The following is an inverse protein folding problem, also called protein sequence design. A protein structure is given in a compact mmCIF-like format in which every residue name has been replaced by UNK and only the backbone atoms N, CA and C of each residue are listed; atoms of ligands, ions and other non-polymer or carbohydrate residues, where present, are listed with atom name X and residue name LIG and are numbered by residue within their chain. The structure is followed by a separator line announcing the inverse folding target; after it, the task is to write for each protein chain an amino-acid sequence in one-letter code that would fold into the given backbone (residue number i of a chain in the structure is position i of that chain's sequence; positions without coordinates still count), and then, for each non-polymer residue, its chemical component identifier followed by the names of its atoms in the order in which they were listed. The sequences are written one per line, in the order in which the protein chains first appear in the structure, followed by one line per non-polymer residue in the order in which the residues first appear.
data_IF_141774816564
#
_entry.id   IF_141774816564
#
_cell.length_a   1.000
_cell.length_b   1.000
_cell.length_c   1.000
_cell.angle_alpha   90.00
_cell.angle_beta   90.00
_cell.angle_gamma   90.00
#
_symmetry.space_group_name_H-M   'P 1'
#
loop_
_entity.id
_entity.type
_entity.pdbx_description
1 polymer ?
#
# COMPACT_ATOMS: atom_id res chain seq x y z
N UNK A 1 -2.34 -6.74 17.47
CA UNK A 1 -2.14 -7.52 17.91
C UNK A 1 -0.61 -7.78 18.17
N UNK A 2 -0.33 -8.42 19.73
CA UNK A 2 1.68 -8.43 20.02
C UNK A 2 1.90 -9.55 19.40
N UNK A 3 3.08 -9.32 18.90
CA UNK A 3 3.75 -10.76 18.59
C UNK A 3 3.98 -11.60 19.82
N UNK A 4 4.04 -12.83 19.60
CA UNK A 4 3.44 -14.01 20.16
C UNK A 4 5.34 -14.29 20.92
N UNK A 5 6.18 -14.38 20.07
CA UNK A 5 7.82 -14.72 19.87
C UNK A 5 8.34 -13.49 18.60
N UNK A 6 9.73 -13.88 18.64
CA UNK A 6 10.23 -12.99 18.03
C UNK A 6 11.19 -11.63 18.73
N UNK A 7 11.46 -10.94 17.16
CA UNK A 7 12.20 -9.57 17.61
C UNK A 7 12.08 -8.19 16.45
N UNK A 8 11.87 -7.33 16.72
CA UNK A 8 11.59 -5.97 15.56
C UNK A 8 12.80 -4.94 16.03
N UNK A 9 13.69 -5.51 15.17
CA UNK A 9 14.34 -4.21 15.07
C UNK A 9 14.19 -2.99 14.19
N UNK A 10 14.52 -1.59 14.59
CA UNK A 10 14.51 -0.51 13.75
C UNK A 10 16.07 -0.02 14.17
N UNK A 11 16.63 0.43 13.39
CA UNK A 11 18.13 0.70 12.50
C UNK A 11 18.68 0.42 13.66
N UNK A 12 18.58 -1.28 13.74
CA UNK A 12 19.16 -1.88 14.66
C UNK A 12 18.99 -1.24 16.51
N UNK A 13 18.14 -0.89 16.80
CA UNK A 13 17.38 -0.82 18.17
C UNK A 13 15.82 -1.87 18.07
N UNK A 14 16.02 -2.28 19.49
CA UNK A 14 15.09 -3.23 19.26
C UNK A 14 13.66 -2.56 19.88
N UNK A 15 12.39 -3.05 19.47
CA UNK A 15 11.46 -1.94 19.29
C UNK A 15 10.16 -2.99 20.18
N UNK A 16 9.26 -2.17 20.74
CA UNK A 16 8.35 -3.69 21.42
C UNK A 16 6.83 -2.85 21.13
N UNK A 17 6.32 -2.65 20.19
CA UNK A 17 5.09 -1.78 20.19
C UNK A 17 3.70 -2.46 20.63
N UNK A 18 2.91 -0.97 21.14
CA UNK A 18 2.42 -1.83 22.22
C UNK A 18 0.88 -1.35 21.34
N UNK A 19 0.72 0.26 20.15
CA UNK A 19 -0.58 0.41 19.83
C UNK A 19 0.37 1.23 18.52
N UNK A 20 -0.25 1.65 17.52
CA UNK A 20 0.18 2.08 16.21
C UNK A 20 1.16 2.90 16.58
N UNK A 21 0.81 4.21 17.75
CA UNK A 21 1.16 5.71 17.66
C UNK A 21 3.14 4.38 18.17
N UNK A 22 3.48 3.82 18.81
CA UNK A 22 4.65 3.67 18.91
C UNK A 22 5.61 3.34 17.75
N UNK A 23 4.74 2.42 16.86
CA UNK A 23 5.46 2.07 15.08
C UNK A 23 5.63 3.33 14.70
N UNK A 24 4.20 4.47 14.72
CA UNK A 24 4.47 5.77 13.96
C UNK A 24 6.07 6.61 14.41
N UNK A 25 5.94 6.66 15.93
CA UNK A 25 7.36 7.40 16.66
C UNK A 25 8.94 6.83 16.38
N UNK A 26 8.45 5.05 15.97
CA UNK A 26 9.60 4.58 15.46
C UNK A 26 10.04 4.85 13.81
N UNK A 27 9.31 5.50 12.78
CA UNK A 27 9.24 5.91 11.82
C UNK A 27 8.53 5.09 10.94
N UNK A 28 7.80 3.99 11.45
CA UNK A 28 7.18 3.14 10.73
C UNK A 28 5.39 3.62 10.28
N UNK A 29 4.86 4.06 9.16
CA UNK A 29 3.54 4.36 8.62
C UNK A 29 2.61 3.20 8.09
N UNK A 30 1.76 2.96 8.32
CA UNK A 30 0.80 2.02 7.28
C UNK A 30 -0.09 2.80 6.68
N UNK A 31 -0.34 2.11 5.10
CA UNK A 31 -1.24 2.76 4.46
C UNK A 31 -2.35 1.48 3.88
N UNK A 32 -3.10 1.44 4.65
CA UNK A 32 -4.50 0.27 4.70
C UNK A 32 -5.06 0.35 3.29
N UNK A 33 -5.67 -0.91 3.36
CA UNK A 33 -6.10 -1.22 1.93
C UNK A 33 -8.01 -0.14 1.83
N UNK A 34 -8.62 -0.03 3.25
CA UNK A 34 -9.28 1.04 3.04
C UNK A 34 -8.88 1.97 3.51
N UNK A 35 -9.26 3.04 2.53
CA UNK A 35 -8.75 4.88 2.84
C UNK A 35 -9.38 5.43 4.33
N UNK A 36 -8.39 5.48 4.92
CA UNK A 36 -9.21 6.15 6.36
C UNK A 36 -8.75 7.79 5.85
N UNK A 37 -9.97 8.05 4.96
CA UNK A 37 -10.12 9.65 4.63
C UNK A 37 -11.22 9.97 5.43
N UNK A 38 -11.53 11.07 5.90
CA UNK A 38 -12.33 11.45 6.09
C UNK A 38 -12.99 12.96 5.13
N UNK A 39 -13.77 12.03 4.40
CA UNK A 39 -14.56 12.87 3.03
C UNK A 39 -14.92 14.42 3.15
N UNK A 40 -15.37 14.45 4.21
CA UNK A 40 -16.19 15.93 4.45
C UNK A 40 -14.89 16.86 4.78
N UNK A 41 -14.02 16.44 5.61
CA UNK A 41 -12.46 17.27 5.88
C UNK A 41 -11.44 17.93 5.05
N UNK A 42 -10.99 19.05 4.62
CA UNK A 42 -10.12 19.19 3.72
C UNK A 42 -8.92 18.50 3.66
N UNK A 43 -8.65 18.35 2.85
CA UNK A 43 -6.85 17.32 2.54
C UNK A 43 -6.21 17.77 3.57
N UNK A 44 -5.70 19.12 4.18
CA UNK A 44 -4.90 19.39 5.38
C UNK A 44 -5.61 19.03 6.48
N UNK A 45 -6.56 19.44 6.70
CA UNK A 45 -6.91 18.80 8.02
C UNK A 45 -7.24 16.67 8.10
N UNK A 46 -7.17 15.70 6.94
CA UNK A 46 -6.76 14.75 6.79
C UNK A 46 -5.02 14.54 7.13
N UNK A 47 -4.49 15.47 6.70
CA UNK A 47 -3.21 14.87 6.32
C UNK A 47 -2.48 15.50 8.46
N UNK A 48 -2.71 16.36 8.62
CA UNK A 48 -2.69 16.37 9.97
C UNK A 48 -3.55 15.89 11.46
N UNK A 49 -4.06 15.18 11.12
CA UNK A 49 -5.09 14.49 11.71
C UNK A 49 -4.21 14.39 12.85
N UNK A 50 -4.82 14.52 14.39
CA UNK A 50 -3.69 13.69 15.53
C UNK A 50 -2.53 14.38 15.19
N UNK A 51 -2.40 15.57 14.65
CA UNK A 51 -0.56 16.23 14.49
C UNK A 51 -0.84 17.63 14.35
N UNK A 52 -2.15 18.16 15.02
CA UNK A 52 -2.15 19.39 14.54
C UNK A 52 -0.82 20.12 14.54
N UNK A 53 -0.29 21.11 14.06
CA UNK A 53 0.53 22.50 14.34
C UNK A 53 -0.71 23.48 15.35
N UNK A 54 0.33 24.17 16.06
CA UNK A 54 -0.38 24.62 17.00
C UNK A 54 0.66 26.24 16.97
N UNK A 55 -0.21 27.25 17.10
CA UNK A 55 0.74 28.64 17.51
C UNK A 55 -0.21 29.23 18.91
N UNK A 56 0.48 29.43 19.89
CA UNK A 56 -0.01 29.26 21.10
C UNK A 56 -1.37 28.27 21.49
N UNK A 57 -2.37 28.58 21.98
CA UNK A 57 -3.85 27.87 22.34
C UNK A 57 -4.52 27.58 20.72
N UNK A 58 -4.05 27.73 19.43
CA UNK A 58 -5.18 28.37 18.18
C UNK A 58 -4.31 27.48 17.38
N UNK A 59 -4.66 26.71 16.26
CA UNK A 59 -4.36 26.00 14.92
C UNK A 59 -3.62 26.61 14.35
N UNK A 60 -2.59 26.59 13.65
CA UNK A 60 -1.88 27.44 12.77
C UNK A 60 -2.26 26.82 11.08
N UNK A 61 -3.48 27.21 10.81
CA UNK A 61 -4.01 26.37 9.26
C UNK A 61 -2.93 27.29 8.31
N UNK A 62 -2.73 28.37 8.29
CA UNK A 62 -1.62 28.69 7.28
C UNK A 62 -0.55 27.96 6.99
N UNK A 63 0.16 27.74 8.12
CA UNK A 63 0.95 27.07 7.95
C UNK A 63 0.70 25.35 8.10
N UNK A 64 0.10 24.90 8.24
CA UNK A 64 -0.74 23.52 7.98
C UNK A 64 -1.18 23.66 6.17
N UNK A 65 -1.41 24.25 5.96
CA UNK A 65 -2.22 24.65 4.07
C UNK A 65 -1.08 24.45 2.99
N UNK A 66 0.42 25.22 3.64
CA UNK A 66 1.32 25.86 2.81
C UNK A 66 2.28 24.12 2.71
N UNK A 67 2.46 23.07 4.47
CA UNK A 67 3.03 21.84 4.23
C UNK A 67 2.24 20.95 3.93
N UNK A 68 0.49 21.15 3.86
CA UNK A 68 -0.16 20.45 2.75
C UNK A 68 0.18 20.23 1.35
N UNK A 69 0.44 21.68 0.65
CA UNK A 69 0.45 21.99 0.10
C UNK A 69 1.53 21.46 -1.06
N UNK A 70 2.60 21.53 -0.35
CA UNK A 70 3.94 21.32 -0.59
C UNK A 70 4.30 19.94 -0.23
N UNK A 71 3.76 19.30 0.79
CA UNK A 71 3.79 17.47 0.53
C UNK A 71 3.07 16.94 -0.85
N UNK A 72 1.44 17.52 -1.06
CA UNK A 72 1.04 16.84 -2.32
C UNK A 72 1.68 16.89 -3.49
N UNK A 73 2.33 18.20 -3.87
CA UNK A 73 3.04 18.69 -4.69
C UNK A 73 4.16 17.55 -4.86
N UNK A 74 4.89 17.48 -3.94
CA UNK A 74 6.07 16.22 -3.77
C UNK A 74 5.72 15.29 -4.33
N UNK A 75 4.49 14.97 -4.25
CA UNK A 75 3.71 13.14 -4.54
C UNK A 75 3.28 13.56 -6.00
N UNK A 76 3.43 14.42 -6.71
CA UNK A 76 2.81 14.97 -8.15
C UNK A 76 1.22 15.14 -8.18
N UNK A 77 0.51 15.79 -7.15
CA UNK A 77 -0.48 16.05 -6.78
C UNK A 77 -0.82 17.55 -6.88
N UNK A 78 -1.17 18.60 -7.88
CA UNK A 78 -1.30 19.79 -7.65
C UNK A 78 -2.85 20.46 -7.47
N UNK A 79 -2.96 20.07 -6.08
CA UNK A 79 -4.70 20.25 -5.43
C UNK A 79 -4.63 21.26 -4.57
N UNK A 80 -5.63 21.94 -4.57
CA UNK A 80 -5.82 23.01 -3.75
C UNK A 80 -6.30 22.12 -1.96
N UNK A 81 -5.53 22.18 -1.04
CA UNK A 81 -5.61 21.51 0.29
C UNK A 81 -6.26 21.86 1.06
N UNK A 82 -7.24 23.18 0.83
CA UNK A 82 -8.10 23.55 1.69
C UNK A 82 -9.22 22.89 1.21
N UNK A 83 -9.67 22.19 0.15
CA UNK A 83 -10.95 21.55 -0.25
C UNK A 83 -11.20 19.81 0.03
N UNK A 84 -12.36 19.69 0.72
CA UNK A 84 -12.90 18.47 1.06
C UNK A 84 -12.34 17.44 0.00
N UNK A 85 -11.20 16.11 0.94
CA UNK A 85 -10.81 14.97 0.54
C UNK A 85 -11.79 14.70 -0.63
N UNK A 86 -12.96 14.37 0.11
CA UNK A 86 -13.89 13.81 -1.05
C UNK A 86 -14.24 14.00 -2.06
N UNK A 87 -13.96 15.38 -2.64
CA UNK A 87 -14.22 15.79 -3.82
C UNK A 87 -13.35 15.61 -5.00
N UNK A 88 -12.02 14.74 -4.43
CA UNK A 88 -11.09 14.16 -5.72
C UNK A 88 -11.52 12.63 -5.63
N UNK A 89 -11.16 12.16 -6.80
CA UNK A 89 -10.82 10.74 -7.17
C UNK A 89 -10.05 10.05 -6.08
N UNK A 90 -10.11 9.01 -5.76
CA UNK A 90 -9.57 7.23 -5.74
C UNK A 90 -7.94 7.81 -5.28
N UNK A 91 -6.97 8.02 -6.40
CA UNK A 91 -5.94 8.30 -6.60
C UNK A 91 -5.66 9.31 -5.52
N UNK A 92 -6.02 10.78 -5.72
CA UNK A 92 -5.88 11.72 -4.98
C UNK A 92 -5.79 11.18 -3.43
N UNK A 93 -7.04 10.67 -3.18
CA UNK A 93 -7.15 10.24 -1.91
C UNK A 93 -5.50 9.28 -1.26
N UNK A 94 -5.75 8.29 -1.67
CA UNK A 94 -4.55 7.07 -1.71
C UNK A 94 -3.56 8.15 -1.54
N UNK A 95 -2.89 8.89 -2.19
CA UNK A 95 -1.63 9.95 -2.53
C UNK A 95 -2.05 10.90 -0.88
N UNK A 96 -2.94 11.23 -0.21
CA UNK A 96 -3.62 12.13 0.85
C UNK A 96 -2.88 11.12 2.13
N UNK A 97 -3.10 9.66 2.13
CA UNK A 97 -2.35 8.34 3.11
C UNK A 97 -1.01 8.80 3.05
N UNK A 98 -0.36 8.41 1.89
CA UNK A 98 0.94 8.27 1.59
C UNK A 98 2.00 10.34 2.11
N UNK A 99 0.54 11.26 1.96
CA UNK A 99 1.55 12.45 2.33
C UNK A 99 1.20 12.70 3.80
N UNK A 100 0.35 11.62 4.83
CA UNK A 100 0.51 11.75 6.20
C UNK A 100 1.88 10.59 6.44
N UNK A 101 2.36 9.92 5.72
CA UNK A 101 3.52 8.60 6.45
C UNK A 101 4.91 10.02 5.61
N UNK A 102 5.06 10.54 4.70
CA UNK A 102 5.90 11.41 4.19
C UNK A 102 5.84 12.56 5.30
N UNK A 103 5.12 13.09 5.83
CA UNK A 103 4.91 14.43 6.58
C UNK A 103 5.46 13.91 7.65
N UNK A 104 5.91 12.90 8.60
CA UNK A 104 6.29 12.41 9.51
C UNK A 104 7.35 11.80 9.37
N UNK A 105 8.04 12.07 8.76
CA UNK A 105 9.34 11.37 7.73
C UNK A 105 9.63 9.99 8.08
N UNK A 106 8.14 8.79 8.04
CA UNK A 106 8.80 7.88 7.92
C UNK A 106 10.07 7.30 7.10
N UNK A 107 10.85 6.49 7.68
CA UNK A 107 11.38 5.43 7.35
C UNK A 107 11.14 4.49 6.37
N UNK A 108 10.23 4.06 7.23
CA UNK A 108 9.43 2.48 6.36
C UNK A 108 8.02 2.97 6.48
N UNK A 109 7.20 2.55 5.12
CA UNK A 109 6.05 2.83 4.35
C UNK A 109 5.27 1.47 4.11
N UNK A 110 4.12 0.87 5.07
CA UNK A 110 3.80 -0.52 4.67
C UNK A 110 1.92 -0.29 3.78
N UNK A 111 2.27 -0.84 3.02
CA UNK A 111 0.99 -0.94 1.81
C UNK A 111 0.26 -2.04 1.80
N UNK A 112 -1.11 -1.63 1.92
CA UNK A 112 -1.44 -3.22 2.36
C UNK A 112 -2.87 -3.12 1.05
N UNK A 113 -2.77 -3.83 -0.22
CA UNK A 113 -2.52 -3.82 -1.38
C UNK A 113 -3.50 -2.50 -2.13
N UNK A 114 -2.37 -1.52 -2.18
CA UNK A 114 -3.09 -0.16 -2.14
C UNK A 114 -3.42 0.34 -3.82
N UNK A 115 -3.10 -0.79 -4.31
CA UNK A 115 -3.96 -0.52 -5.91
C UNK A 115 -5.04 -0.95 -6.28
N UNK A 116 -5.71 -1.57 -5.36
CA UNK A 116 -7.38 -2.85 -5.39
C UNK A 116 -8.39 -1.80 -5.77
N UNK A 117 -8.47 -0.59 -5.72
CA UNK A 117 -9.49 0.59 -5.70
C UNK A 117 -9.17 1.38 -7.13
N UNK A 118 -7.73 1.24 -7.51
CA UNK A 118 -7.75 2.25 -8.32
C UNK A 118 -7.11 1.71 -9.91
N UNK A 119 -7.99 3.25 -10.99
CA UNK A 119 -7.94 2.32 -12.36
C UNK A 119 -6.33 2.60 -12.91
N UNK A 120 -6.11 2.08 -14.02
CA UNK A 120 -4.93 2.00 -14.44
C UNK A 120 -3.49 3.31 -14.50
N UNK A 121 -4.29 4.87 -14.62
CA UNK A 121 -3.31 5.90 -14.72
C UNK A 121 -2.89 6.08 -13.14
N UNK A 122 -3.99 5.59 -12.12
CA UNK A 122 -3.36 6.05 -10.94
C UNK A 122 -2.84 4.98 -10.42
N UNK A 123 -2.82 3.80 -10.41
CA UNK A 123 -1.77 2.74 -10.79
C UNK A 123 -0.40 2.90 -10.90
N UNK A 124 -0.17 3.41 -12.02
CA UNK A 124 0.94 4.18 -12.64
C UNK A 124 1.71 5.15 -12.33
N UNK A 125 0.74 5.72 -11.73
CA UNK A 125 0.97 7.02 -10.88
C UNK A 125 1.31 6.95 -9.65
N UNK A 126 0.55 5.74 -8.38
CA UNK A 126 1.43 5.47 -7.33
C UNK A 126 2.64 4.88 -7.72
N UNK A 127 2.72 3.50 -8.48
CA UNK A 127 4.05 2.85 -8.81
C UNK A 127 5.39 4.01 -9.03
N UNK A 128 4.78 4.91 -9.25
CA UNK A 128 5.79 5.77 -9.59
C UNK A 128 6.27 6.75 -8.45
N UNK A 129 4.97 6.90 -7.89
CA UNK A 129 5.55 7.16 -6.43
C UNK A 129 6.09 7.11 -5.63
N UNK A 130 5.96 5.23 -5.62
CA UNK A 130 6.15 4.60 -4.53
C UNK A 130 8.17 3.96 -5.09
N UNK A 131 8.56 4.48 -6.67
CA UNK A 131 9.52 4.55 -7.07
C UNK A 131 10.38 5.85 -6.40
N UNK A 132 9.85 7.10 -6.60
CA UNK A 132 10.54 8.30 -6.19
C UNK A 132 11.19 8.52 -4.74
N UNK A 133 10.11 7.58 -3.33
CA UNK A 133 10.10 7.70 -1.94
C UNK A 133 11.45 6.57 -1.76
N UNK A 134 11.29 5.37 -2.53
CA UNK A 134 12.42 4.54 -2.98
C UNK A 134 13.96 5.04 -2.95
N UNK A 135 14.18 6.23 -3.77
CA UNK A 135 14.70 6.84 -4.49
C UNK A 135 14.91 7.37 -2.97
N UNK A 136 14.31 8.09 -1.68
CA UNK A 136 14.98 9.09 -1.23
C UNK A 136 15.00 8.02 0.06
N UNK A 137 15.30 6.90 0.03
CA UNK A 137 16.27 6.52 1.04
C UNK A 137 14.99 5.71 2.08
N UNK A 138 13.25 5.72 1.70
CA UNK A 138 12.11 4.96 2.31
C UNK A 138 12.20 3.37 2.04
N UNK A 139 11.87 2.91 2.94
CA UNK A 139 11.97 1.49 2.74
C UNK A 139 10.24 1.03 2.57
N UNK A 140 9.73 0.37 1.54
CA UNK A 140 8.10 0.30 1.16
C UNK A 140 8.25 -1.13 1.37
N UNK A 141 7.37 -1.88 2.28
CA UNK A 141 6.61 -2.87 2.18
C UNK A 141 5.32 -3.16 1.31
N UNK A 142 5.41 -3.80 0.26
CA UNK A 142 4.33 -3.72 -0.78
C UNK A 142 3.62 -5.27 -0.63
N UNK A 143 2.42 -4.97 -0.27
CA UNK A 143 1.60 -6.02 0.35
C UNK A 143 0.55 -5.92 -1.69
N UNK A 144 0.47 -6.94 -2.13
CA UNK A 144 -0.14 -7.41 -3.59
C UNK A 144 -0.12 -8.80 -3.78
N UNK A 145 -1.13 -9.09 -4.10
CA UNK A 145 -1.60 -10.14 -5.27
C UNK A 145 -1.77 -10.27 -6.89
N UNK A 146 -0.74 -8.97 -7.20
CA UNK A 146 -0.92 -8.35 -8.54
C UNK A 146 0.84 -8.81 -8.98
N UNK A 147 1.20 -9.91 -9.62
CA UNK A 147 2.22 -10.03 -9.91
C UNK A 147 3.18 -9.42 -10.57
N UNK A 148 2.49 -8.34 -11.22
CA UNK A 148 3.39 -7.49 -12.44
C UNK A 148 3.34 -6.15 -11.13
N UNK A 149 3.25 -5.77 -10.54
CA UNK A 149 3.06 -4.82 -9.69
C UNK A 149 4.55 -5.08 -8.22
N UNK A 150 4.51 -6.45 -8.09
CA UNK A 150 5.75 -6.98 -7.40
C UNK A 150 7.07 -6.88 -8.29
N UNK A 151 6.81 -7.82 -9.50
CA UNK A 151 8.48 -7.37 -10.66
C UNK A 151 8.25 -5.87 -10.69
N UNK A 152 7.78 -5.10 -10.80
CA UNK A 152 7.99 -3.72 -11.44
C UNK A 152 8.52 -2.91 -9.94
N UNK A 153 8.31 -3.40 -8.73
CA UNK A 153 7.96 -2.42 -7.64
C UNK A 153 9.24 -3.05 -6.84
N UNK A 154 9.42 -4.04 -6.72
CA UNK A 154 9.82 -4.93 -5.27
C UNK A 154 12.05 -5.25 -5.51
N UNK A 155 12.45 -5.26 -4.75
CA UNK A 155 13.49 -5.37 -4.92
C UNK A 155 13.68 -7.36 -4.50
N UNK A 156 12.88 -7.59 -3.41
CA UNK A 156 13.07 -9.01 -2.78
C UNK A 156 11.54 -8.90 -2.82
N UNK A 157 10.96 -10.50 -2.97
CA UNK A 157 9.69 -10.78 -2.15
C UNK A 157 9.47 -11.81 -1.28
N UNK A 158 8.68 -11.91 -0.25
CA UNK A 158 8.50 -12.95 0.57
C UNK A 158 7.03 -13.43 -0.03
N UNK A 159 6.98 -14.37 0.26
CA UNK A 159 5.39 -15.57 0.16
C UNK A 159 5.16 -15.83 1.51
N UNK A 160 4.43 -15.67 1.85
CA UNK A 160 3.16 -15.80 3.21
C UNK A 160 1.63 -16.74 2.67
N UNK A 161 1.92 -17.85 3.16
CA UNK A 161 0.51 -18.58 2.50
C UNK A 161 0.42 -19.07 4.28
N UNK A 162 -1.22 -18.88 4.26
CA UNK A 162 -2.23 -19.98 5.31
C UNK A 162 -1.60 -19.17 6.65
N UNK A 163 -1.05 -18.39 7.31
CA UNK A 163 -0.12 -17.68 8.19
C UNK A 163 1.07 -18.52 8.16
N UNK A 164 1.78 -19.24 7.36
CA UNK A 164 3.16 -19.97 7.44
C UNK A 164 4.42 -19.03 6.46
N UNK A 165 5.47 -18.98 6.54
CA UNK A 165 6.20 -18.57 5.50
C UNK A 165 6.84 -19.65 4.98
N UNK A 166 6.57 -19.28 3.73
CA UNK A 166 7.06 -19.85 2.38
C UNK A 166 8.26 -19.74 2.33
N UNK A 167 8.46 -18.37 1.73
CA UNK A 167 10.22 -18.43 1.09
C UNK A 167 10.14 -16.89 1.32
N UNK A 168 11.54 -16.08 0.88
CA UNK A 168 11.93 -15.15 0.45
C UNK A 168 13.06 -14.70 -0.20
N UNK A 169 12.89 -14.06 -1.44
CA UNK A 169 13.86 -14.20 -2.09
C UNK A 169 14.07 -12.99 -3.18
N UNK A 170 15.23 -12.47 -3.62
CA UNK A 170 15.41 -11.11 -4.46
C UNK A 170 14.65 -11.53 -6.06
N UNK A 171 14.20 -10.75 -6.03
CA UNK A 171 13.03 -10.80 -7.60
C UNK A 171 13.34 -11.16 -8.76
N UNK A 172 14.78 -11.15 -9.21
CA UNK A 172 15.68 -11.75 -10.19
C UNK A 172 15.30 -13.73 -9.74
N UNK A 173 14.77 -13.78 -8.40
CA UNK A 173 15.58 -15.24 -8.56
C UNK A 173 13.85 -16.02 -8.73
N UNK A 174 12.51 -15.11 -9.32
CA UNK A 174 11.28 -14.83 -8.90
C UNK A 174 11.01 -15.56 -11.02
N UNK A 175 9.99 -16.35 -11.23
CA UNK A 175 9.43 -15.56 -12.35
C UNK A 175 8.07 -16.45 -11.90
N UNK A 176 7.11 -16.33 -12.62
CA UNK A 176 5.74 -16.18 -12.85
C UNK A 176 5.50 -17.35 -12.32
N UNK A 177 5.73 -18.69 -12.63
CA UNK A 177 5.15 -19.56 -12.54
C UNK A 177 5.76 -20.03 -11.27
N UNK A 178 7.19 -19.75 -10.68
CA UNK A 178 7.40 -20.07 -9.31
C UNK A 178 6.87 -19.89 -8.32
N UNK A 179 6.66 -18.05 -8.65
CA UNK A 179 5.92 -17.35 -7.71
C UNK A 179 4.58 -17.38 -7.12
N UNK A 180 3.65 -17.94 -8.45
CA UNK A 180 2.03 -18.61 -8.22
C UNK A 180 2.43 -20.02 -7.30
N UNK A 181 3.16 -20.69 -8.40
CA UNK A 181 3.38 -21.99 -7.27
C UNK A 181 3.88 -21.92 -5.63
N UNK A 182 4.49 -20.97 -4.83
CA UNK A 182 4.65 -20.62 -3.72
C UNK A 182 3.27 -19.94 -3.47
N UNK A 183 2.58 -19.26 -3.74
CA UNK A 183 1.55 -18.81 -3.53
C UNK A 183 0.10 -19.28 -3.15
N UNK A 184 0.10 -20.17 -4.29
CA UNK A 184 -1.23 -21.01 -4.02
C UNK A 184 -0.76 -22.44 -4.16
N UNK A 185 0.61 -23.33 -3.87
CA UNK A 185 0.85 -24.44 -3.01
C UNK A 185 0.82 -25.61 -4.31
N UNK A 186 0.33 -25.32 -5.36
CA UNK A 186 0.09 -26.12 -6.09
C UNK A 186 0.73 -25.42 -7.85
N UNK A 187 1.36 -26.37 -8.72
CA UNK A 187 1.61 -26.05 -9.73
C UNK A 187 0.32 -25.68 -11.12
N UNK A 188 0.73 -24.62 -11.88
CA UNK A 188 -0.82 -24.31 -12.70
C UNK A 188 -1.46 -25.53 -13.72
N UNK A 189 -0.16 -26.63 -13.72
CA UNK A 189 0.02 -28.03 -14.91
C UNK A 189 -1.54 -28.53 -14.23
N UNK A 190 -2.13 -28.17 -13.00
CA UNK A 190 -3.01 -29.00 -12.25
C UNK A 190 -4.25 -28.34 -12.03
N UNK A 191 -4.33 -26.74 -12.22
CA UNK A 191 -5.54 -26.01 -12.41
C UNK A 191 -6.59 -26.31 -13.09
N UNK A 192 -7.00 -26.95 -13.69
CA UNK A 192 -7.52 -27.16 -14.81
C UNK A 192 -7.46 -29.03 -15.36
N UNK A 193 -7.79 -30.27 -14.88
CA UNK A 193 -7.93 -31.53 -14.87
C UNK A 193 -8.94 -31.52 -16.19
N UNK A 194 -8.67 -31.09 -17.46
CA UNK A 194 -9.71 -31.37 -18.39
C UNK A 194 -10.26 -32.82 -18.30
N UNK A 195 -11.38 -33.07 -17.78
CA UNK A 195 -11.99 -33.74 -17.70
C UNK A 195 -12.39 -34.69 -19.22
N UNK A 196 -12.17 -34.82 -20.39
CA UNK A 196 -13.12 -35.19 -21.38
C UNK A 196 -14.44 -35.78 -21.33
N UNK A 197 -15.35 -35.01 -20.38
CA UNK A 197 -16.71 -35.86 -20.60
C UNK A 197 -17.15 -36.51 -22.15
N UNK A 198 -17.34 -37.34 -21.87
CA UNK A 198 -18.08 -38.45 -23.08
C UNK A 198 -19.18 -37.09 -23.88
N UNK A 199 -18.70 -36.78 -24.64
CA UNK A 199 -20.30 -35.32 -25.65
C UNK A 199 -21.34 -36.30 -25.64
N UNK A 200 -22.36 -35.61 -25.03
CA UNK A 200 -23.98 -35.98 -25.33
C UNK A 200 -24.12 -36.23 -27.07
N UNK A 201 -25.34 -36.75 -27.18
CA UNK A 201 -25.60 -36.76 -28.79
C UNK A 201 -26.93 -35.50 -28.58
N UNK A 202 -27.29 -35.11 -27.26
CA UNK A 202 -28.47 -34.29 -27.31
C UNK A 202 -28.28 -33.10 -26.59
N UNK A 203 -28.06 -32.00 -27.46
CA UNK A 203 -28.20 -30.69 -27.23
C UNK A 203 -28.58 -30.27 -26.22
N UNK A 204 -27.53 -30.06 -25.00
CA UNK A 204 -28.35 -29.40 -23.77
C UNK A 204 -28.63 -27.95 -23.48
N UNK A 205 -28.33 -26.65 -24.65
CA UNK A 205 -29.06 -25.59 -24.56
C UNK A 205 -28.91 -25.33 -26.39
N UNK A 206 -30.00 -25.03 -26.91
CA UNK A 206 -29.98 -24.32 -28.12
C UNK A 206 -30.46 -23.42 -27.85
N UNK A 207 -30.24 -22.04 -28.32
CA UNK A 207 -30.32 -20.68 -28.26
C UNK A 207 -30.84 -20.06 -29.75
N UNK A 208 -32.23 -19.96 -29.80
CA UNK A 208 -32.36 -18.76 -31.58
C UNK A 208 -32.11 -17.88 -31.58
#
# INVERSE_FOLDING_TARGET
HQADEGQIFVDGVEQHFKDPNDSAAAGIACVYQELNIEKLLSITDNIFINKWIKKGTLLDYPTMHKKAKEVMASLGQDVDPTKPAGNFGMGVQQMIEIAKAVLINAKMIIMDEPTSSLGEKEVEQLMKTCRELKARGIGIVFVSHKLEELFELCDRVEVIRDGEFIATKPIDQWDNDSLITAMVGRSLDNQFPKEFGTKSKEPMLEVD
#
